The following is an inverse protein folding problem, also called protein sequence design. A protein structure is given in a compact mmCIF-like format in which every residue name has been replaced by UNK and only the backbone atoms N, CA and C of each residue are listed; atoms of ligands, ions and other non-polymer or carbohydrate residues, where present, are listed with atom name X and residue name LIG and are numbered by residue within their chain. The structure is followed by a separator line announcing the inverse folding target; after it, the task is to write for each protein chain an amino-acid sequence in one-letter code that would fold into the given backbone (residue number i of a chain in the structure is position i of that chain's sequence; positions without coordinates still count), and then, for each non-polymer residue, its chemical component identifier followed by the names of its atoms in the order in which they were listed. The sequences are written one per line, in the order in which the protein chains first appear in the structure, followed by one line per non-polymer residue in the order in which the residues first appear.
data_IF_180410704820
#
_entry.id   IF_180410704820
#
_cell.length_a   1.000
_cell.length_b   1.000
_cell.length_c   1.000
_cell.angle_alpha   90.00
_cell.angle_beta   90.00
_cell.angle_gamma   90.00
#
_symmetry.space_group_name_H-M   'P 1'
#
loop_
_entity.id
_entity.type
_entity.pdbx_description
1 polymer ?
#
# COMPACT_ATOMS: atom_id res chain seq x y z
N UNK A 1 -6.79 2.67 -11.88
CA UNK A 1 -5.92 2.33 -11.57
C UNK A 1 -5.91 1.02 -11.02
N UNK A 2 -4.95 0.10 -11.50
CA UNK A 2 -4.96 -1.08 -11.02
C UNK A 2 -5.22 -1.05 -9.55
N UNK A 3 -5.33 -2.68 -9.32
CA UNK A 3 -5.70 -3.21 -8.05
C UNK A 3 -3.95 -3.42 -7.49
N UNK A 4 -2.89 -3.55 -8.13
CA UNK A 4 -2.01 -3.71 -7.61
C UNK A 4 -1.08 -2.53 -6.97
N UNK A 5 -1.28 -1.14 -7.81
CA UNK A 5 -1.06 -0.03 -7.76
C UNK A 5 -1.72 0.59 -6.44
N UNK A 6 -2.48 -0.22 -5.94
CA UNK A 6 -3.55 0.25 -4.72
C UNK A 6 -3.26 -0.79 -3.34
N UNK A 7 -3.49 -1.42 -3.89
CA UNK A 7 -3.04 -2.78 -2.60
C UNK A 7 -1.69 -2.68 -2.07
N UNK A 8 -0.58 -2.77 -3.04
CA UNK A 8 0.99 -2.63 -3.13
C UNK A 8 1.70 -2.31 -1.96
N UNK A 9 1.37 -0.97 -2.13
CA UNK A 9 2.03 0.46 -1.27
C UNK A 9 1.28 0.22 0.28
N UNK A 10 0.34 -0.26 0.48
CA UNK A 10 -0.53 0.11 1.34
C UNK A 10 -0.19 -1.48 2.41
N UNK A 11 0.38 -2.42 1.80
CA UNK A 11 0.73 -3.90 2.16
C UNK A 11 2.29 -3.75 2.79
N UNK A 12 3.26 -2.84 1.91
CA UNK A 12 4.27 -2.60 2.31
C UNK A 12 4.41 -1.42 3.29
N UNK A 13 3.51 -0.48 2.98
CA UNK A 13 3.54 0.11 4.74
C UNK A 13 3.06 -0.78 5.73
N UNK A 14 2.06 -1.59 5.63
CA UNK A 14 1.34 -1.99 7.31
C UNK A 14 2.62 -3.38 7.38
N UNK A 15 3.53 -4.18 6.67
CA UNK A 15 4.69 -4.59 6.82
C UNK A 15 5.44 -4.30 7.45
N UNK A 16 6.08 -3.09 7.30
CA UNK A 16 7.02 -1.98 8.04
C UNK A 16 6.22 -1.35 8.97
N UNK A 17 5.23 -1.17 9.41
CA UNK A 17 4.90 -0.90 10.60
C UNK A 17 5.10 -1.91 11.79
N UNK A 18 4.53 -2.83 10.78
CA UNK A 18 4.29 -3.75 11.95
C UNK A 18 5.87 -4.58 12.23
N UNK A 19 6.59 -4.40 11.69
CA UNK A 19 7.88 -4.78 11.89
C UNK A 19 8.58 -4.48 13.13
N UNK A 20 8.46 -2.60 13.11
CA UNK A 20 9.12 -1.86 13.51
C UNK A 20 8.50 -1.46 15.03
N UNK A 21 6.96 -1.41 15.38
CA UNK A 21 6.63 -1.02 16.20
C UNK A 21 5.51 -2.11 16.99
N UNK A 22 6.33 -3.00 17.71
CA UNK A 22 5.27 -4.11 18.32
C UNK A 22 4.21 -3.48 19.86
N UNK A 23 4.65 -2.10 19.87
CA UNK A 23 4.11 -1.33 20.93
C UNK A 23 3.17 0.00 20.47
N UNK A 24 3.01 0.27 19.46
CA UNK A 24 1.99 1.42 18.42
C UNK A 24 0.52 0.81 18.67
N UNK A 25 -0.54 1.90 19.17
CA UNK A 25 -2.03 1.74 18.74
C UNK A 25 -1.90 0.88 17.31
N UNK A 26 -1.50 1.13 16.19
CA UNK A 26 -1.61 0.18 15.10
C UNK A 26 -1.13 -1.00 15.62
N UNK A 27 0.16 -1.63 16.09
CA UNK A 27 -0.07 -3.24 16.58
C UNK A 27 -0.87 -3.62 17.88
N UNK A 28 -1.38 -2.72 18.61
CA UNK A 28 -3.05 -3.24 19.52
C UNK A 28 -4.28 -3.30 18.69
N UNK A 29 -4.41 -2.15 17.75
CA UNK A 29 -5.75 -2.01 17.32
C UNK A 29 -6.53 -1.95 15.74
N UNK A 30 -6.76 -1.50 15.33
CA UNK A 30 -7.59 -2.00 14.25
C UNK A 30 -6.66 -1.87 12.71
N UNK A 31 -5.41 -1.26 12.68
CA UNK A 31 -4.47 -1.51 11.57
C UNK A 31 -3.85 -2.71 11.95
N UNK A 32 -3.54 -3.46 13.22
CA UNK A 32 -2.86 -4.96 12.43
C UNK A 32 -3.98 -6.05 12.40
N UNK A 33 -5.53 -5.64 12.84
CA UNK A 33 -6.44 -6.70 12.28
C UNK A 33 -6.79 -6.49 11.02
N UNK A 34 -6.88 -5.59 10.18
CA UNK A 34 -7.07 -5.39 8.59
C UNK A 34 -5.98 -5.62 7.95
N UNK A 35 -4.93 -5.26 8.40
CA UNK A 35 -3.40 -6.18 7.74
C UNK A 35 -3.31 -7.72 7.90
N UNK A 36 -3.42 -7.88 9.08
CA UNK A 36 -3.91 -9.44 9.26
C UNK A 36 -4.47 -10.13 8.12
N UNK A 37 -5.64 -9.29 8.07
CA UNK A 37 -6.72 -10.35 7.71
C UNK A 37 -6.99 -10.21 6.02
N UNK A 38 -6.47 -8.88 5.09
CA UNK A 38 -5.92 -8.90 4.33
C UNK A 38 -4.67 -9.54 3.90
N UNK A 39 -3.69 -9.84 4.26
CA UNK A 39 -2.62 -10.82 4.20
C UNK A 39 -3.31 -12.31 3.89
N UNK A 40 -4.28 -12.55 5.39
CA UNK A 40 -4.74 -13.85 4.91
C UNK A 40 -5.52 -14.14 4.17
N UNK A 41 -6.39 -13.12 3.65
CA UNK A 41 -7.26 -13.23 2.52
C UNK A 41 -6.76 -13.87 1.00
N UNK A 42 -5.45 -13.02 0.94
CA UNK A 42 -4.58 -12.78 -0.66
C UNK A 42 -4.38 -14.13 -0.32
N UNK A 43 -4.23 -14.72 0.63
CA UNK A 43 -2.70 -16.17 0.70
C UNK A 43 -3.84 -17.10 0.71
N UNK A 44 -5.15 -17.05 1.63
CA UNK A 44 -5.96 -18.49 1.63
C UNK A 44 -7.26 -18.43 0.42
N UNK A 45 -7.59 -17.72 0.61
CA UNK A 45 -8.68 -16.95 -0.55
C UNK A 45 -8.06 -16.80 -2.13
N UNK A 46 -7.21 -16.29 -2.15
CA UNK A 46 -6.65 -16.16 -3.30
C UNK A 46 -5.39 -16.48 -4.09
N UNK A 47 -4.80 -17.69 -2.99
CA UNK A 47 -3.61 -17.95 -3.59
C UNK A 47 -2.34 -16.96 -3.46
N UNK A 48 -2.38 -15.87 -3.23
CA UNK A 48 -0.72 -15.47 -3.20
C UNK A 48 0.23 -15.23 -2.05
N UNK A 49 0.83 -16.21 -2.51
CA UNK A 49 1.90 -16.79 -1.62
C UNK A 49 3.13 -15.95 -1.66
N UNK A 50 3.07 -15.25 -2.57
CA UNK A 50 3.99 -13.81 -2.94
C UNK A 50 4.13 -12.80 -1.37
N UNK A 51 3.41 -12.66 -1.08
CA UNK A 51 2.36 -11.26 -0.37
C UNK A 51 3.03 -12.07 1.24
N UNK A 52 3.81 -13.30 1.04
CA UNK A 52 4.43 -13.34 2.78
C UNK A 52 6.13 -12.95 2.39
N UNK A 53 6.59 -12.43 1.29
CA UNK A 53 7.88 -11.68 1.27
C UNK A 53 7.77 -10.48 0.98
N UNK A 54 6.37 -9.73 1.55
CA UNK A 54 6.12 -8.43 1.76
C UNK A 54 6.85 -7.57 2.34
N UNK A 55 7.37 -8.33 3.59
CA UNK A 55 8.32 -7.37 4.06
C UNK A 55 9.85 -7.49 3.83
N UNK A 56 10.68 -8.38 2.91
CA UNK A 56 11.41 -8.32 2.06
C UNK A 56 11.47 -7.22 0.85
N UNK A 57 10.13 -7.09 0.30
CA UNK A 57 9.93 -6.77 -0.91
C UNK A 57 10.60 -5.20 -0.91
N UNK A 58 10.82 -4.98 -0.08
CA UNK A 58 11.37 -2.99 0.14
C UNK A 58 13.36 -3.80 -0.13
N UNK A 59 13.78 -4.48 -0.05
CA UNK A 59 14.95 -4.96 0.03
C UNK A 59 15.21 -5.49 -1.34
N UNK A 60 14.50 -6.25 -1.99
CA UNK A 60 14.55 -6.74 -2.66
C UNK A 60 13.55 -6.50 -4.39
N UNK A 61 13.79 -5.70 -5.14
CA UNK A 61 12.53 -5.40 -6.57
C UNK A 61 12.37 -6.83 -6.89
N UNK A 62 12.90 -8.16 -7.47
CA UNK A 62 12.22 -9.30 -7.23
C UNK A 62 11.25 -9.20 -6.61
N UNK A 63 11.18 -8.92 -5.65
CA UNK A 63 9.44 -9.86 -4.71
C UNK A 63 8.66 -8.68 -5.19
N UNK A 64 8.79 -7.29 -5.13
CA UNK A 64 7.95 -6.32 -5.37
C UNK A 64 6.99 -6.35 -6.86
N UNK A 65 7.96 -6.69 -7.76
CA UNK A 65 7.51 -7.28 -9.40
C UNK A 65 6.74 -8.17 -9.13
N UNK A 66 7.07 -9.22 -8.39
CA UNK A 66 5.89 -10.62 -7.95
C UNK A 66 4.88 -10.64 -7.37
N UNK A 67 4.85 -9.30 -6.12
CA UNK A 67 3.74 -9.81 -5.20
C UNK A 67 3.23 -8.80 -6.38
N UNK A 68 3.31 -7.39 -6.74
CA UNK A 68 2.36 -6.99 -8.36
C UNK A 68 1.56 -7.47 -8.99
N UNK A 69 2.26 -8.62 -10.14
CA UNK A 69 1.65 -9.26 -10.71
C UNK A 69 0.78 -10.02 -9.85
N UNK A 70 1.10 -10.75 -8.76
CA UNK A 70 -0.28 -11.49 -8.39
C UNK A 70 -1.15 -10.81 -8.11
N UNK A 71 -0.98 -9.60 -7.37
CA UNK A 71 -1.83 -8.53 -6.75
C UNK A 71 -3.09 -8.50 -8.41
N UNK A 72 -2.66 -8.10 -9.40
CA UNK A 72 -3.15 -7.85 -10.45
C UNK A 72 -3.96 -9.07 -10.73
N UNK A 73 -3.94 -10.08 -10.19
CA UNK A 73 -5.20 -11.16 -10.62
C UNK A 73 -6.66 -10.47 -10.61
N UNK A 74 -7.18 -11.17 -11.75
CA UNK A 74 -8.64 -10.61 -11.73
C UNK A 74 -9.89 -11.20 -10.91
N UNK A 75 -8.94 -11.84 -9.74
CA UNK A 75 -9.93 -12.64 -8.97
C UNK A 75 -9.52 -11.91 -7.57
N UNK A 76 -8.92 -11.37 -7.06
CA UNK A 76 -9.04 -10.26 -6.53
C UNK A 76 -9.86 -8.71 -6.67
N UNK A 77 -9.29 -8.63 -7.60
CA UNK A 77 -10.45 -7.40 -7.92
C UNK A 77 -11.86 -7.41 -7.74
N UNK A 78 -12.45 -8.56 -7.93
CA UNK A 78 -13.92 -8.81 -7.92
C UNK A 78 -13.75 -8.94 -6.61
N UNK A 79 -13.35 -9.33 -5.41
CA UNK A 79 -13.45 -9.46 -4.25
C UNK A 79 -13.89 -8.32 -3.55
N UNK A 80 -15.20 -7.90 -2.86
CA UNK A 80 -15.27 -6.21 -2.30
C UNK A 80 -14.42 -6.65 -0.90
N UNK A 81 -14.33 -7.70 -0.57
CA UNK A 81 -13.50 -7.59 1.17
C UNK A 81 -11.99 -7.04 0.70
N UNK A 82 -11.39 -7.18 -0.22
CA UNK A 82 -10.21 -7.04 -0.23
C UNK A 82 -10.00 -5.39 -0.30
N UNK A 83 -10.84 -5.01 -0.65
CA UNK A 83 -11.56 -3.31 -1.14
C UNK A 83 -11.43 -2.67 0.57
N UNK A 84 -12.29 -3.47 0.90
CA UNK A 84 -13.03 -2.57 2.60
C UNK A 84 -11.36 -2.97 3.14
N UNK A 85 -11.09 -3.90 3.53
CA UNK A 85 -9.74 -4.22 4.46
C UNK A 85 -8.56 -3.21 3.94
N UNK A 86 -8.08 -3.01 2.74
CA UNK A 86 -7.70 -2.31 2.36
C UNK A 86 -7.72 -0.71 2.56
N UNK A 87 -9.01 -0.53 2.82
CA UNK A 87 -9.61 1.27 3.16
C UNK A 87 -9.35 1.24 4.51
N UNK A 88 -9.70 -0.40 5.39
CA UNK A 88 -9.55 -0.03 7.24
C UNK A 88 -7.92 -0.03 7.33
N UNK A 89 -7.27 -0.69 6.39
CA UNK A 89 -5.78 -0.31 6.56
C UNK A 89 -5.25 0.93 6.65
N UNK A 90 -5.55 1.36 5.24
CA UNK A 90 -5.18 3.02 5.14
C UNK A 90 -5.82 3.67 5.82
N UNK A 91 -6.68 3.73 6.42
CA UNK A 91 -7.64 4.77 7.54
C UNK A 91 -6.91 4.56 9.11
N UNK A 92 -6.25 3.41 9.35
CA UNK A 92 -5.43 2.87 10.34
C UNK A 92 -4.13 3.71 10.33
N UNK A 93 -3.64 3.47 9.10
CA UNK A 93 -2.27 4.02 8.85
C UNK A 93 -2.35 5.73 9.01
N UNK A 94 -3.39 6.38 8.21
CA UNK A 94 -3.67 7.67 8.53
C UNK A 94 -4.34 8.09 9.98
N UNK A 95 -4.42 7.13 10.71
CA UNK A 95 -4.70 7.54 12.01
C UNK A 95 -3.57 7.91 12.85
N UNK A 96 -1.98 7.10 12.33
CA UNK A 96 -0.98 7.35 13.12
C UNK A 96 -0.23 8.73 13.58
N UNK A 97 0.12 9.37 14.50
CA UNK A 97 0.78 10.33 14.76
C UNK A 97 1.73 10.74 13.44
N UNK A 98 1.98 11.70 12.85
CA UNK A 98 2.59 12.47 11.52
C UNK A 98 4.00 11.48 11.70
N UNK A 99 4.39 11.82 12.57
CA UNK A 99 5.79 11.15 13.33
C UNK A 99 6.46 10.09 13.15
N UNK A 100 5.07 8.88 13.50
CA UNK A 100 5.68 7.33 13.63
C UNK A 100 4.93 7.37 12.06
N UNK A 101 4.31 7.85 11.23
CA UNK A 101 4.20 7.58 9.73
C UNK A 101 5.17 7.74 9.39
N UNK A 102 5.43 6.32 8.82
CA UNK A 102 6.68 6.01 7.82
C UNK A 102 6.18 6.90 6.62
N UNK A 103 6.79 8.61 5.80
CA UNK A 103 6.54 8.61 4.85
C UNK A 103 7.00 7.62 3.61
N UNK A 104 6.07 7.35 2.67
CA UNK A 104 6.33 6.35 1.42
C UNK A 104 6.29 6.72 0.05
N UNK A 105 6.97 5.95 -0.33
CA UNK A 105 7.26 6.20 -1.49
C UNK A 105 6.52 6.05 -2.53
N UNK A 106 5.41 6.19 -3.48
CA UNK A 106 4.37 5.07 -4.37
C UNK A 106 4.85 4.85 -5.74
N UNK A 107 5.50 3.81 -6.41
CA UNK A 107 6.60 3.31 -7.09
C UNK A 107 5.25 2.72 -8.45
N UNK A 108 4.75 2.88 -9.48
CA UNK A 108 4.01 2.29 -10.25
C UNK A 108 4.63 2.50 -12.05
N UNK A 109 3.92 1.67 -12.74
CA UNK A 109 4.35 1.79 -14.40
C UNK A 109 3.62 3.16 -14.41
N UNK A 110 2.03 3.04 -14.56
CA UNK A 110 1.39 4.03 -14.51
C UNK A 110 0.10 4.52 -13.67
N UNK A 111 0.13 5.71 -12.90
CA UNK A 111 -0.93 5.84 -12.04
C UNK A 111 -2.21 6.65 -13.11
N UNK A 112 -3.37 6.25 -13.24
CA UNK A 112 -4.25 6.63 -14.34
C UNK A 112 -5.92 6.89 -13.49
N UNK A 113 -6.38 8.19 -13.09
CA UNK A 113 -7.55 8.52 -12.82
C UNK A 113 -8.61 9.43 -13.26
N UNK A 114 -9.89 8.99 -13.26
CA UNK A 114 -10.70 9.63 -14.55
C UNK A 114 -11.41 10.95 -13.77
N UNK A 115 -10.69 10.73 -11.89
CA UNK A 115 -11.35 12.07 -11.64
C UNK A 115 -10.13 12.43 -11.19
N UNK A 116 -10.24 13.51 -9.93
CA UNK A 116 -9.61 13.86 -8.83
C UNK A 116 -8.28 13.03 -8.12
N UNK A 117 -7.00 12.76 -8.48
CA UNK A 117 -6.09 12.71 -7.51
C UNK A 117 -5.27 13.20 -6.62
N UNK A 118 -5.55 12.56 -5.03
CA UNK A 118 -5.16 13.40 -3.46
C UNK A 118 -3.68 12.32 -3.09
N UNK A 119 -2.31 13.00 -3.27
CA UNK A 119 -1.44 11.88 -2.45
C UNK A 119 -1.27 13.02 -1.65
N UNK A 120 -0.88 12.54 -0.31
CA UNK A 120 -0.70 12.67 1.35
C UNK A 120 0.38 12.57 1.71
N UNK A 121 1.19 13.21 2.45
CA UNK A 121 2.61 12.47 3.08
C UNK A 121 3.32 11.03 2.55
N UNK A 122 3.44 11.19 1.90
CA UNK A 122 4.70 10.34 0.55
C UNK A 122 5.67 11.02 0.27
N UNK A 123 6.48 10.28 0.41
CA UNK A 123 8.36 10.70 0.12
C UNK A 123 8.62 10.84 -1.38
N UNK A 124 7.54 10.03 -2.16
CA UNK A 124 7.81 10.03 -3.21
C UNK A 124 6.46 9.71 -3.97
N UNK A 125 5.97 10.11 -5.40
CA UNK A 125 5.55 9.28 -5.93
C UNK A 125 6.90 9.48 -7.73
N UNK A 126 6.50 8.07 -7.66
CA UNK A 126 7.53 7.59 -8.71
C UNK A 126 6.64 6.68 -10.18
N UNK A 127 6.76 7.43 -11.28
CA UNK A 127 5.89 6.94 -11.86
C UNK A 127 6.14 7.07 -13.68
N UNK A 128 6.33 6.03 -14.45
CA UNK A 128 6.76 6.26 -16.04
C UNK A 128 5.32 7.55 -16.93
N UNK A 129 4.20 7.21 -15.76
CA UNK A 129 2.58 7.85 -16.45
C UNK A 129 2.26 8.67 -15.32
N UNK A 130 2.07 9.54 -15.44
CA UNK A 130 0.75 9.78 -14.09
C UNK A 130 -0.37 10.58 -14.69
N UNK A 131 -1.43 10.33 -15.17
CA UNK A 131 -2.48 10.80 -15.78
C UNK A 131 -3.70 11.05 -14.91
N UNK A 132 -4.41 11.97 -14.86
CA UNK A 132 -5.47 12.26 -13.90
C UNK A 132 -6.66 13.04 -15.37
N UNK A 133 -7.83 13.10 -15.24
CA UNK A 133 -8.81 13.87 -16.04
C UNK A 133 -9.30 15.08 -15.19
N UNK A 134 -8.69 15.27 -13.95
CA UNK A 134 -9.27 16.32 -13.33
C UNK A 134 -7.97 16.82 -12.06
N UNK A 135 -8.21 17.50 -11.03
CA UNK A 135 -7.47 17.80 -10.48
C UNK A 135 -6.32 16.93 -9.85
N UNK A 136 -4.73 17.36 -9.52
CA UNK A 136 -4.38 16.90 -8.87
C UNK A 136 -3.66 17.79 -7.84
N UNK A 137 -3.29 17.25 -6.87
CA UNK A 137 -2.62 17.42 -5.80
C UNK A 137 -1.60 16.36 -5.31
N UNK A 138 -0.30 17.15 -4.41
CA UNK A 138 0.56 15.99 -3.97
C UNK A 138 1.38 17.39 -3.32
N UNK A 139 1.23 16.68 -1.61
CA UNK A 139 1.19 17.85 -0.53
C UNK A 139 2.18 17.03 0.02
N UNK A 140 3.35 17.49 0.46
CA UNK A 140 4.68 17.17 1.55
C UNK A 140 5.57 16.29 0.84
N UNK A 141 5.78 16.40 -0.67
CA UNK A 141 6.67 15.50 -1.17
C UNK A 141 8.39 16.14 -0.64
N UNK A 142 8.86 15.04 -0.11
CA UNK A 142 9.81 15.56 0.51
C UNK A 142 11.36 14.07 0.08
N UNK A 143 12.38 14.78 -1.15
CA UNK A 143 13.32 13.90 -1.79
C UNK A 143 14.47 14.04 -0.73
N UNK A 144 14.22 13.11 0.73
CA UNK A 144 15.17 13.66 1.56
C UNK A 144 16.78 12.99 0.95
N UNK A 145 17.51 13.42 0.10
CA UNK A 145 19.01 12.97 -0.05
C UNK A 145 19.80 13.66 1.28
N UNK A 146 20.14 12.36 2.37
CA UNK A 146 20.63 12.90 3.16
C UNK A 146 22.35 12.41 2.17
#
# INVERSE_FOLDING_TARGET
MSLSAFLYPILVTGAGIMAKTSATEFAKGAGKRAFEALMKRLKDDHGVASVALIDQAAEKEEYAAAIQADLDSPQISKDPEIKILADQLLAAIEAMPKEERQQFALDAEAIRAEGNQVFKDIEGVRAKEIVAGGDQTFEGISTKKD
#
